data_IF_376165679428
#
_entry.id   IF_376165679428
#
_cell.length_a   1.000
_cell.length_b   1.000
_cell.length_c   1.000
_cell.angle_alpha   90.00
_cell.angle_beta   90.00
_cell.angle_gamma   90.00
#
_symmetry.space_group_name_H-M   'P 1'
#
loop_
_entity.id
_entity.type
_entity.pdbx_description
1 polymer ?
#
# COMPACT_ATOMS: atom_id res chain seq x y z
N UNK A 1 18.46 -20.17 4.10
CA UNK A 1 17.33 -20.13 4.31
C UNK A 1 16.32 -19.87 2.99
N UNK A 2 15.41 -20.69 2.85
CA UNK A 2 14.48 -20.74 1.69
C UNK A 2 13.14 -20.18 3.21
N UNK A 3 12.73 -18.75 3.47
CA UNK A 3 11.93 -17.76 3.50
C UNK A 3 10.25 -18.55 2.07
N UNK A 4 9.30 -18.80 3.35
CA UNK A 4 8.20 -19.03 2.39
C UNK A 4 7.77 -18.37 1.40
N UNK A 5 7.04 -19.30 0.45
CA UNK A 5 6.44 -18.26 -0.47
C UNK A 5 4.96 -18.41 -0.18
N UNK A 6 4.00 -17.54 -0.77
CA UNK A 6 2.74 -17.36 -0.75
C UNK A 6 2.11 -16.83 -1.79
N UNK A 7 0.93 -17.47 -2.30
CA UNK A 7 0.29 -16.96 -3.10
C UNK A 7 -1.22 -16.08 -3.09
N UNK A 8 -1.19 -15.26 -3.85
CA UNK A 8 -2.57 -14.68 -3.87
C UNK A 8 -3.63 -14.44 -5.01
N UNK A 9 -4.02 -15.58 -5.18
CA UNK A 9 -4.80 -15.49 -6.83
C UNK A 9 -5.83 -14.41 -6.69
N UNK A 10 -5.90 -14.18 -8.14
CA UNK A 10 -7.25 -12.93 -8.48
C UNK A 10 -9.00 -13.65 -7.81
N UNK A 11 -9.46 -13.52 -7.00
CA UNK A 11 -10.91 -13.81 -6.65
C UNK A 11 -11.83 -13.33 -7.38
N UNK A 12 -12.84 -13.74 -7.74
CA UNK A 12 -14.06 -12.71 -8.00
C UNK A 12 -14.98 -13.08 -6.76
N UNK A 13 -16.12 -11.87 -6.52
CA UNK A 13 -16.68 -12.22 -5.40
C UNK A 13 -16.73 -10.72 -4.03
N UNK A 14 -17.60 -10.53 -3.65
CA UNK A 14 -17.76 -9.69 -2.09
C UNK A 14 -18.04 -10.65 -1.19
N UNK A 15 -17.27 -10.43 0.41
CA UNK A 15 -17.32 -11.23 1.30
C UNK A 15 -18.62 -10.79 1.58
N UNK A 16 -19.76 -11.89 1.81
CA UNK A 16 -21.27 -11.69 2.35
C UNK A 16 -21.42 -10.68 3.80
N UNK A 17 -22.56 -9.84 3.61
CA UNK A 17 -22.72 -8.81 4.52
C UNK A 17 -22.71 -9.26 6.08
N UNK A 18 -23.28 -10.99 6.69
CA UNK A 18 -23.46 -11.14 7.74
C UNK A 18 -21.97 -11.56 8.13
N UNK A 19 -21.08 -12.43 7.33
CA UNK A 19 -19.42 -12.39 7.36
C UNK A 19 -18.74 -11.15 7.80
N UNK A 20 -18.60 -9.96 7.21
CA UNK A 20 -18.42 -8.76 7.03
C UNK A 20 -18.34 -7.58 7.99
N UNK A 21 -19.69 -7.84 8.84
CA UNK A 21 -20.36 -7.79 9.89
C UNK A 21 -19.19 -7.90 11.10
N UNK A 22 -18.95 -9.61 10.81
CA UNK A 22 -18.53 -10.37 12.08
C UNK A 22 -16.58 -9.34 12.03
N UNK A 23 -16.56 -9.71 10.55
CA UNK A 23 -15.16 -9.43 10.12
C UNK A 23 -14.42 -7.34 11.09
N UNK A 24 -15.28 -6.72 11.03
CA UNK A 24 -15.64 -5.56 11.21
C UNK A 24 -15.58 -5.24 13.05
N UNK A 25 -16.56 -5.92 13.69
CA UNK A 25 -16.16 -6.35 15.33
C UNK A 25 -14.97 -7.20 15.71
N UNK A 26 -14.38 -8.04 15.02
CA UNK A 26 -13.03 -8.69 15.19
C UNK A 26 -11.87 -8.21 14.94
N UNK A 27 -12.19 -7.26 13.69
CA UNK A 27 -11.08 -6.44 13.73
C UNK A 27 -10.61 -5.44 14.63
N UNK A 28 -11.89 -4.26 14.82
CA UNK A 28 -12.19 -3.38 16.07
C UNK A 28 -11.18 -3.61 17.24
N UNK A 29 -11.84 -5.04 17.41
CA UNK A 29 -11.35 -5.46 19.07
C UNK A 29 -9.69 -5.87 19.39
N UNK A 30 -9.44 -6.81 18.08
CA UNK A 30 -8.22 -7.17 17.96
C UNK A 30 -7.14 -6.01 17.69
N UNK A 31 -7.45 -4.87 16.69
CA UNK A 31 -7.11 -3.42 16.90
C UNK A 31 -6.50 -2.63 18.16
N UNK A 32 -8.00 -2.83 18.98
CA UNK A 32 -7.91 -1.55 19.94
C UNK A 32 -6.99 -3.06 21.26
N UNK A 33 -7.31 -4.26 21.45
CA UNK A 33 -6.39 -4.96 22.19
C UNK A 33 -4.71 -4.71 21.80
N UNK A 34 -4.02 -5.09 20.45
CA UNK A 34 -3.11 -4.04 20.22
C UNK A 34 -2.93 -3.02 20.56
N UNK A 35 -3.32 -1.99 20.62
CA UNK A 35 -3.06 -0.64 20.55
C UNK A 35 -2.58 -0.62 22.06
N UNK A 36 -3.65 -1.03 23.02
CA UNK A 36 -3.91 -0.87 24.72
C UNK A 36 -2.93 -1.38 25.17
N UNK A 37 -2.34 -2.57 24.75
CA UNK A 37 -0.93 -2.98 25.60
C UNK A 37 0.01 -3.11 25.11
N UNK A 38 0.41 -2.71 23.27
CA UNK A 38 2.02 -2.36 23.29
C UNK A 38 1.90 -1.09 21.97
N UNK A 39 0.66 -0.21 22.41
CA UNK A 39 0.54 1.48 21.74
C UNK A 39 0.33 1.03 20.02
N UNK A 40 -0.07 2.21 19.39
CA UNK A 40 -0.30 2.43 17.77
C UNK A 40 0.82 2.32 17.14
N UNK A 41 1.84 2.55 17.47
CA UNK A 41 3.08 2.42 16.78
C UNK A 41 3.38 0.87 16.08
N UNK A 42 3.32 -0.32 17.13
CA UNK A 42 3.16 -1.28 17.13
C UNK A 42 2.30 -1.95 16.21
N UNK A 43 1.13 -1.20 16.48
CA UNK A 43 -0.10 -1.76 15.50
C UNK A 43 0.45 -1.11 13.98
N UNK A 44 0.82 -0.36 13.74
CA UNK A 44 1.44 0.15 12.18
C UNK A 44 2.58 -0.56 11.69
N UNK A 45 3.59 -1.25 12.91
CA UNK A 45 4.60 -2.08 12.50
C UNK A 45 3.71 -3.81 12.10
N UNK A 46 3.37 -4.01 12.80
CA UNK A 46 2.49 -5.65 12.51
C UNK A 46 1.50 -5.26 11.28
N UNK A 47 0.93 -4.49 11.31
CA UNK A 47 -0.62 -4.11 9.74
C UNK A 47 0.55 -4.21 8.27
N UNK A 48 1.90 -3.28 8.45
CA UNK A 48 2.62 -2.81 7.79
C UNK A 48 3.46 -4.78 7.49
N UNK A 49 3.51 -5.32 8.24
CA UNK A 49 4.01 -6.24 7.70
C UNK A 49 3.67 -7.35 7.13
N UNK A 50 4.32 -8.44 5.96
CA UNK A 50 2.85 -9.22 5.02
C UNK A 50 2.42 -9.77 5.31
N UNK A 51 3.24 -11.19 6.36
CA UNK A 51 2.89 -12.24 6.90
C UNK A 51 1.85 -11.69 8.08
N UNK A 52 2.16 -10.71 8.78
CA UNK A 52 1.16 -10.89 9.96
C UNK A 52 -0.61 -9.91 9.29
N UNK A 53 -0.16 -9.16 8.32
CA UNK A 53 -1.56 -8.66 7.55
C UNK A 53 -2.29 -9.85 6.73
N UNK A 54 -1.16 -10.66 6.21
CA UNK A 54 -2.00 -12.06 5.84
C UNK A 54 -2.93 -12.59 7.03
N UNK A 55 -2.27 -12.78 8.02
CA UNK A 55 -2.55 -13.22 9.17
C UNK A 55 -3.39 -12.82 9.79
N UNK A 56 -3.89 -12.07 10.03
CA UNK A 56 -4.74 -11.08 10.27
C UNK A 56 -5.78 -10.72 9.57
N UNK A 57 -5.73 -11.73 8.11
CA UNK A 57 -6.86 -11.26 7.38
C UNK A 57 -7.19 -12.63 7.34
N UNK A 58 -7.04 -13.85 7.66
CA UNK A 58 -6.94 -15.33 7.81
C UNK A 58 -7.88 -15.46 9.25
N UNK A 59 -7.37 -14.72 10.42
CA UNK A 59 -8.08 -14.71 11.60
C UNK A 59 -9.54 -13.67 11.32
N UNK A 60 -9.53 -12.99 10.66
CA UNK A 60 -11.02 -12.16 10.20
C UNK A 60 -12.06 -13.45 9.59
N UNK A 61 -11.39 -14.31 8.87
CA UNK A 61 -12.31 -15.39 8.29
C UNK A 61 -12.16 -15.09 6.79
N UNK A 62 -11.23 -14.69 6.13
CA UNK A 62 -10.25 -15.36 4.85
C UNK A 62 -9.51 -16.33 4.63
N UNK A 63 -9.13 -16.63 3.00
CA UNK A 63 -8.73 -18.00 2.56
C UNK A 63 -6.49 -17.38 2.92
N UNK A 64 -5.94 -17.84 3.12
CA UNK A 64 -4.61 -17.37 3.07
C UNK A 64 -4.20 -17.15 1.42
N UNK A 65 -4.88 -17.68 0.88
CA UNK A 65 -4.83 -17.49 -0.76
C UNK A 65 -5.93 -16.36 -1.39
N UNK A 66 -6.15 -15.48 -0.86
CA UNK A 66 -7.54 -15.18 -1.40
C UNK A 66 -7.19 -13.35 -1.78
N UNK A 67 -6.90 -12.81 -3.41
CA UNK A 67 -6.55 -11.77 -3.47
C UNK A 67 -7.35 -10.17 -3.22
N UNK A 68 -8.63 -11.08 -2.21
CA UNK A 68 -10.16 -10.29 -1.57
C UNK A 68 -9.60 -9.87 -0.50
N UNK A 69 -8.61 -10.45 0.17
CA UNK A 69 -8.02 -9.62 1.81
C UNK A 69 -7.21 -8.88 1.87
N UNK A 70 -6.70 -8.21 0.49
CA UNK A 70 -6.22 -6.56 0.82
C UNK A 70 -7.40 -5.90 0.90
N UNK A 71 -8.23 -5.86 0.57
CA UNK A 71 -9.95 -4.96 0.10
C UNK A 71 -10.48 -5.27 1.39
N UNK A 72 -10.53 -6.56 1.87
CA UNK A 72 -11.89 -6.46 2.62
C UNK A 72 -11.35 -6.03 3.97
N UNK A 73 -9.92 -6.83 4.60
CA UNK A 73 -9.60 -6.50 5.53
C UNK A 73 -8.99 -5.46 5.73
N UNK A 74 -8.65 -4.51 4.87
CA UNK A 74 -8.50 -3.01 5.11
C UNK A 74 -9.82 -2.17 4.92
N UNK A 75 -11.40 -2.68 4.82
CA UNK A 75 -12.28 -2.35 4.91
C UNK A 75 -13.02 -2.68 5.98
N UNK A 76 -12.81 -3.28 6.64
CA UNK A 76 -13.06 -3.70 8.22
C UNK A 76 -12.47 -3.47 9.27
N UNK A 77 -11.12 -2.78 8.75
CA UNK A 77 -9.98 -1.69 9.79
C UNK A 77 -11.12 -0.53 9.43
N UNK A 78 -11.13 0.17 8.56
CA UNK A 78 -11.48 1.27 8.50
C UNK A 78 -12.92 1.19 9.32
N UNK A 79 -14.44 0.68 8.88
CA UNK A 79 -15.74 0.24 9.44
C UNK A 79 -15.79 0.18 10.68
N UNK A 80 -14.68 -0.80 11.50
CA UNK A 80 -14.28 -1.13 12.78
C UNK A 80 -13.83 -0.44 13.71
N UNK A 81 -12.86 0.94 13.18
CA UNK A 81 -12.44 1.38 13.73
C UNK A 81 -13.14 2.86 14.05
N UNK A 82 -14.14 3.29 13.27
CA UNK A 82 -15.26 3.79 12.80
C UNK A 82 -15.48 4.96 14.19
N UNK A 83 -15.19 6.60 14.32
CA UNK A 83 -15.87 6.82 15.25
C UNK A 83 -14.91 6.85 16.23
N UNK A 84 -13.86 6.22 16.06
CA UNK A 84 -12.71 6.46 17.99
C UNK A 84 -11.52 6.59 17.28
N UNK A 85 -11.40 7.01 15.97
CA UNK A 85 -10.09 7.17 15.19
C UNK A 85 -9.30 8.26 15.99
N UNK A 86 -9.87 9.13 16.22
CA UNK A 86 -9.38 10.08 17.12
C UNK A 86 -8.81 9.98 18.91
N UNK A 87 -9.97 8.90 19.55
CA UNK A 87 -9.26 8.68 20.40
C UNK A 87 -8.18 7.71 20.42
N UNK A 88 -7.78 6.25 19.79
CA UNK A 88 -7.12 5.58 19.66
C UNK A 88 -5.73 6.26 18.78
N UNK A 89 -6.00 7.54 18.32
CA UNK A 89 -5.06 8.18 17.39
C UNK A 89 -4.44 7.68 16.18
N UNK A 90 -5.38 7.14 15.53
CA UNK A 90 -4.55 5.96 14.25
C UNK A 90 -5.91 6.76 12.99
N UNK A 91 -5.49 6.68 12.00
CA UNK A 91 -6.17 7.26 11.02
C UNK A 91 -6.10 6.44 9.76
N UNK A 92 -7.03 6.76 8.80
CA UNK A 92 -7.19 5.62 7.73
C UNK A 92 -7.72 6.59 6.41
N UNK A 93 -6.79 6.51 5.15
CA UNK A 93 -6.98 6.94 4.11
C UNK A 93 -7.01 6.14 2.61
N UNK A 94 -7.72 6.66 2.09
CA UNK A 94 -7.53 6.02 0.58
C UNK A 94 -8.72 4.29 0.40
N UNK A 95 -8.48 3.62 -0.45
CA UNK A 95 -9.33 2.47 -0.43
C UNK A 95 -9.15 1.95 -1.67
N UNK A 96 -10.42 0.84 -2.59
CA UNK A 96 -10.48 0.33 -3.25
C UNK A 96 -10.62 1.31 -4.70
N UNK A 97 -9.77 1.17 -5.67
CA UNK A 97 -10.53 2.46 -6.76
C UNK A 97 -10.69 3.79 -7.12
N UNK A 98 -11.32 4.27 -6.93
CA UNK A 98 -11.63 5.66 -7.12
C UNK A 98 -11.60 6.31 -5.32
N UNK A 99 -11.45 5.51 -4.25
CA UNK A 99 -10.75 5.78 -2.82
C UNK A 99 -9.51 5.84 -2.80
N UNK A 100 -8.72 4.90 -3.35
CA UNK A 100 -7.15 5.40 -3.16
C UNK A 100 -6.64 6.80 -4.02
N UNK A 101 -7.24 7.00 -4.92
CA UNK A 101 -7.45 8.76 -5.70
C UNK A 101 -7.57 9.57 -4.82
N UNK A 102 -8.12 9.26 -3.57
CA UNK A 102 -9.08 10.44 -2.65
C UNK A 102 -8.04 10.22 -1.41
N UNK A 103 -7.09 9.26 -1.40
CA UNK A 103 -6.12 9.11 0.00
C UNK A 103 -6.18 10.76 0.61
N UNK A 104 -5.36 11.89 -0.75
CA UNK A 104 -4.96 13.00 -0.30
C UNK A 104 -6.10 13.90 0.32
N UNK A 105 -7.29 13.35 0.25
CA UNK A 105 -8.83 14.93 0.59
C UNK A 105 -9.26 14.04 1.94
N UNK A 106 -9.08 12.66 1.67
CA UNK A 106 -9.23 12.09 3.52
C UNK A 106 -8.11 12.31 4.53
N UNK A 107 -6.84 12.50 4.01
CA UNK A 107 -5.93 13.29 5.01
C UNK A 107 -5.96 14.61 5.10
N UNK A 108 -6.17 15.05 4.24
CA UNK A 108 -6.61 16.54 4.23
C UNK A 108 -7.94 17.10 5.70
N UNK A 109 -8.66 16.18 5.51
CA UNK A 109 -9.96 16.31 6.35
C UNK A 109 -9.93 15.97 8.03
N UNK A 110 -8.79 15.20 8.28
CA UNK A 110 -8.43 15.10 9.33
C UNK A 110 -6.85 16.26 9.71
N UNK A 111 -6.68 17.16 9.33
CA UNK A 111 -6.07 17.99 9.47
C UNK A 111 -6.83 19.28 9.28
N UNK A 112 -7.77 19.54 8.69
CA UNK A 112 -8.48 20.26 8.90
C UNK A 112 -9.37 20.31 10.23
N UNK A 113 -9.68 19.14 10.79
CA UNK A 113 -10.03 18.83 12.22
C UNK A 113 -8.95 19.13 13.05
N UNK A 114 -8.26 19.29 13.36
CA UNK A 114 -7.13 19.30 13.66
C UNK A 114 -6.26 18.45 14.67
N UNK A 115 -6.84 17.24 14.26
CA UNK A 115 -6.13 15.87 14.77
C UNK A 115 -4.73 16.00 13.85
N UNK A 116 -4.29 16.28 13.20
CA UNK A 116 -2.52 15.98 12.20
C UNK A 116 -2.06 17.80 12.21
N UNK A 117 -1.31 18.06 12.81
CA UNK A 117 -1.00 19.64 12.65
C UNK A 117 -0.76 19.34 10.88
N UNK A 118 -0.94 20.85 10.27
CA UNK A 118 -0.32 20.92 9.04
C UNK A 118 0.23 20.68 7.98
N UNK A 119 1.83 21.04 8.41
CA UNK A 119 3.12 20.21 8.78
C UNK A 119 2.74 18.57 8.15
N UNK A 120 2.40 17.71 8.99
CA UNK A 120 2.33 16.58 8.79
C UNK A 120 1.12 15.98 7.63
N UNK A 121 -0.02 16.64 7.84
CA UNK A 121 -1.12 16.30 6.63
C UNK A 121 0.15 16.56 5.27
N UNK A 122 0.22 17.73 4.55
CA UNK A 122 1.10 18.04 3.74
C UNK A 122 2.45 16.97 3.36
N UNK A 123 3.02 16.74 4.11
CA UNK A 123 3.85 15.78 4.16
C UNK A 123 3.25 14.08 3.86
N UNK A 124 2.57 13.86 5.01
CA UNK A 124 1.65 12.68 4.28
C UNK A 124 0.88 12.77 3.14
N UNK A 125 0.30 13.91 2.39
CA UNK A 125 0.02 14.20 0.96
C UNK A 125 1.02 13.85 0.54
N UNK A 126 1.93 14.17 0.25
CA UNK A 126 2.99 13.96 -0.58
C UNK A 126 3.55 12.28 -0.41
N UNK A 127 4.28 12.00 0.92
CA UNK A 127 4.54 10.14 0.85
C UNK A 127 3.20 9.43 0.41
N UNK A 128 1.83 9.44 0.15
CA UNK A 128 0.81 9.08 -0.26
C UNK A 128 1.50 8.66 -2.05
N UNK A 129 1.41 10.13 -2.43
CA UNK A 129 1.45 10.11 -4.07
C UNK A 129 2.75 9.44 -4.29
N UNK A 130 4.02 9.88 -3.26
CA UNK A 130 4.89 9.05 -3.81
C UNK A 130 5.22 7.66 -3.82
N UNK A 131 4.29 7.05 -2.86
CA UNK A 131 4.24 5.67 -2.77
C UNK A 131 3.50 5.20 -3.50
N UNK A 132 2.33 5.78 -4.15
CA UNK A 132 1.40 5.30 -5.61
C UNK A 132 2.37 5.66 -6.84
N UNK A 133 3.15 6.26 -6.95
CA UNK A 133 3.88 6.48 -7.77
C UNK A 133 4.49 5.55 -8.24
N UNK A 134 5.48 5.33 -6.84
CA UNK A 134 6.66 4.01 -7.10
C UNK A 134 6.37 2.78 -7.63
N UNK A 135 5.02 2.57 -6.66
CA UNK A 135 4.75 1.39 -6.55
C UNK A 135 3.73 0.83 -8.16
N UNK A 136 3.74 1.86 -8.69
CA UNK A 136 2.87 1.66 -10.14
C UNK A 136 4.13 2.18 -11.08
N UNK A 137 5.24 2.13 -10.65
CA UNK A 137 6.21 2.58 -12.16
C UNK A 137 7.92 1.90 -11.43
N UNK A 138 8.06 1.60 -10.15
CA UNK A 138 8.96 1.04 -9.85
C UNK A 138 9.52 -0.16 -10.24
N UNK A 139 8.83 -1.07 -10.60
CA UNK A 139 8.55 -2.27 -11.30
C UNK A 139 7.71 -2.32 -12.47
N UNK A 140 8.66 -2.49 -13.97
CA UNK A 140 7.90 -2.48 -14.90
C UNK A 140 7.76 -3.97 -15.51
N UNK A 141 6.07 -4.66 -15.10
CA UNK A 141 5.62 -5.74 -15.56
C UNK A 141 4.35 -5.83 -15.94
N UNK A 142 3.80 -4.57 -15.89
CA UNK A 142 2.44 -4.48 -16.18
C UNK A 142 1.23 -4.64 -15.20
N UNK A 143 1.45 -4.46 -13.75
CA UNK A 143 0.49 -4.69 -12.31
C UNK A 143 0.23 -3.21 -12.42
N UNK A 144 -1.16 -2.75 -12.66
CA UNK A 144 -2.00 -0.95 -12.75
C UNK A 144 -2.25 -1.36 -11.19
N UNK A 145 -1.77 -0.67 -10.23
CA UNK A 145 -2.21 -0.02 -8.90
C UNK A 145 -4.06 -0.23 -8.78
N UNK A 146 -4.94 -1.12 -7.81
CA UNK A 146 -6.11 -0.49 -7.94
C UNK A 146 -6.70 -0.19 -6.50
N UNK A 147 -5.79 -0.56 -5.54
CA UNK A 147 -5.87 -0.04 -4.00
C UNK A 147 -5.19 0.21 -3.03
N UNK A 148 -5.16 1.46 -2.45
CA UNK A 148 -3.98 2.32 -1.96
C UNK A 148 -4.74 2.08 -0.92
N UNK A 149 -3.98 1.89 0.70
CA UNK A 149 -4.56 1.93 2.07
C UNK A 149 -3.72 2.58 2.58
N UNK A 150 -4.01 3.61 3.21
CA UNK A 150 -3.02 4.38 3.84
C UNK A 150 -3.16 4.67 5.48
N UNK A 151 -2.29 3.94 6.34
CA UNK A 151 -3.02 4.36 7.64
C UNK A 151 -1.67 5.08 8.45
N UNK A 152 -1.33 5.97 9.50
CA UNK A 152 -1.06 6.87 10.17
C UNK A 152 -1.11 7.28 11.43
N UNK A 153 -0.64 7.20 11.99
CA UNK A 153 -0.50 7.86 13.62
C UNK A 153 -0.87 9.89 13.58
N UNK A 154 -0.85 10.09 14.61
CA UNK A 154 -1.11 11.96 15.36
C UNK A 154 0.20 12.11 15.15
N UNK A 155 1.42 11.48 15.30
CA UNK A 155 2.69 11.71 15.22
C UNK A 155 3.53 11.41 13.94
N UNK A 156 2.69 11.26 12.89
CA UNK A 156 3.20 10.78 11.80
C UNK A 156 3.78 9.66 11.40
N UNK A 157 3.83 8.90 11.84
CA UNK A 157 3.84 7.46 11.72
C UNK A 157 2.79 6.48 10.87
N UNK A 158 3.45 6.16 9.89
CA UNK A 158 2.40 5.83 8.76
C UNK A 158 3.09 3.85 7.75
N UNK A 159 1.74 3.41 7.37
CA UNK A 159 1.74 2.14 6.80
C UNK A 159 1.52 2.57 5.70
N UNK A 160 1.74 1.43 4.47
CA UNK A 160 1.11 1.74 3.02
C UNK A 160 0.70 0.57 2.79
N UNK A 161 -0.38 0.24 2.10
CA UNK A 161 -0.96 -1.53 1.39
C UNK A 161 -1.60 -0.71 0.10
N UNK A 162 -0.27 -0.87 -0.88
CA UNK A 162 -1.13 -1.37 -1.97
C UNK A 162 -1.22 -2.81 -2.66
N UNK A 163 -2.63 -2.54 -3.26
CA UNK A 163 -2.64 -3.73 -4.37
C UNK A 163 -2.30 -3.16 -5.31
N UNK A 164 -1.72 -4.04 -6.50
CA UNK A 164 -1.60 -4.14 -7.99
C UNK A 164 -2.48 -5.35 -8.78
N UNK A 165 -3.02 -5.34 -9.89
CA UNK A 165 -3.45 -6.61 -10.52
C UNK A 165 -2.56 -6.47 -11.71
N UNK A 166 -2.37 -7.75 -12.73
CA UNK A 166 -2.39 -7.99 -13.87
C UNK A 166 -3.64 -8.88 -14.55
N UNK A 167 -4.01 -7.56 -15.23
CA UNK A 167 -5.23 -8.66 -16.31
C UNK A 167 -4.90 -9.50 -16.99
N UNK A 168 -3.90 -9.84 -17.50
CA UNK A 168 -3.18 -10.81 -18.35
C UNK A 168 -3.03 -11.85 -17.11
N UNK A 169 -3.46 -13.13 -17.46
CA UNK A 169 -3.34 -14.55 -16.73
C UNK A 169 -3.66 -14.23 -14.67
N UNK A 170 -4.37 -12.91 -14.62
CA UNK A 170 -5.24 -12.64 -13.21
C UNK A 170 -4.47 -12.75 -12.34
N UNK A 171 -3.23 -12.12 -12.17
CA UNK A 171 -2.53 -12.45 -10.60
C UNK A 171 -2.45 -11.08 -9.78
N UNK A 172 -2.58 -10.66 -8.89
CA UNK A 172 -2.67 -10.04 -7.78
C UNK A 172 -1.24 -10.10 -7.28
N UNK A 173 -0.70 -8.55 -6.87
CA UNK A 173 0.38 -8.31 -6.37
C UNK A 173 0.25 -7.54 -5.00
N UNK A 174 1.14 -7.83 -4.28
CA UNK A 174 0.41 -6.80 -3.06
C UNK A 174 2.19 -6.41 -2.32
N UNK A 175 1.56 -4.67 -2.07
CA UNK A 175 3.37 -4.18 -1.47
C UNK A 175 2.31 -3.24 -0.25
N UNK A 176 4.01 -3.42 0.56
CA UNK A 176 3.93 -3.23 2.33
C UNK A 176 5.11 -1.83 2.30
N UNK A 177 4.69 -1.00 2.92
CA UNK A 177 5.41 0.15 3.30
C UNK A 177 5.46 0.63 5.11
N UNK A 178 6.62 0.93 5.32
CA UNK A 178 6.50 1.30 6.92
C UNK A 178 7.63 2.57 6.97
N UNK A 179 7.11 3.07 7.28
CA UNK A 179 7.49 4.72 7.52
C UNK A 179 8.92 4.97 8.13
N UNK A 180 9.74 3.94 9.15
CA UNK A 180 10.65 3.41 9.68
C UNK A 180 11.70 2.77 9.63
N UNK A 181 11.07 2.33 8.20
CA UNK A 181 12.09 1.48 7.27
C UNK A 181 12.52 2.24 5.85
N UNK A 182 11.48 3.09 5.44
CA UNK A 182 12.29 3.91 4.32
C UNK A 182 12.70 4.83 4.82
N UNK A 183 14.38 4.66 3.98
CA UNK A 183 15.17 5.60 3.80
C UNK A 183 15.45 6.32 2.08
N UNK A 184 15.18 5.77 1.41
CA UNK A 184 14.66 6.38 -0.04
C UNK A 184 13.44 5.51 -0.63
N UNK A 185 12.48 6.93 -1.23
CA UNK A 185 11.59 6.22 -1.99
C UNK A 185 11.40 6.05 -3.10
N UNK A 186 13.39 5.14 -3.72
CA UNK A 186 13.57 5.01 -5.23
C UNK A 186 14.77 4.14 -4.99
N UNK A 187 14.97 3.36 -3.53
CA UNK A 187 16.09 2.28 -3.71
C UNK A 187 15.59 1.29 -2.38
N UNK A 188 14.84 0.30 -2.80
CA UNK A 188 14.74 -0.93 -1.51
C UNK A 188 13.71 -0.16 -1.03
N UNK A 189 12.84 0.28 -1.05
CA UNK A 189 11.91 1.30 -0.19
C UNK A 189 10.68 0.42 0.66
N UNK A 190 10.65 -0.64 0.35
CA UNK A 190 9.58 -1.57 0.47
C UNK A 190 9.51 -2.33 2.02
N UNK A 191 9.07 -2.47 2.37
CA UNK A 191 9.16 -3.71 3.47
C UNK A 191 8.49 -4.97 3.02
N UNK A 192 7.92 -5.42 1.78
CA UNK A 192 7.92 -6.76 1.16
C UNK A 192 6.69 -6.50 0.24
N UNK A 193 7.30 -6.99 -0.61
CA UNK A 193 6.21 -7.75 -2.19
C UNK A 193 5.51 -8.97 -2.25
N UNK A 194 4.22 -9.28 -2.50
CA UNK A 194 3.77 -10.45 -2.10
C UNK A 194 3.91 -10.75 -3.48
N UNK A 195 3.83 -11.79 -4.10
CA UNK A 195 3.27 -12.14 -5.49
C UNK A 195 2.97 -13.49 -5.91
N UNK A 196 2.06 -14.04 -6.49
CA UNK A 196 2.23 -15.84 -6.85
C UNK A 196 3.39 -16.14 -7.30
N UNK A 197 4.09 -15.13 -8.21
CA UNK A 197 4.73 -15.25 -9.08
C UNK A 197 6.07 -14.61 -9.01
N UNK A 198 7.22 -15.07 -8.88
CA UNK A 198 8.26 -14.19 -9.24
C UNK A 198 8.35 -14.13 -10.72
N UNK A 199 7.95 -12.87 -11.04
CA UNK A 199 8.59 -12.01 -12.42
C UNK A 199 9.79 -11.55 -12.56
N UNK A 200 10.46 -11.16 -13.29
CA UNK A 200 12.05 -10.86 -13.14
C UNK A 200 11.40 -9.41 -13.89
N UNK A 201 10.23 -8.05 -13.37
CA UNK A 201 10.50 -7.02 -14.29
C UNK A 201 12.06 -6.22 -14.32
N UNK A 202 12.09 -5.20 -14.95
CA UNK A 202 12.81 -4.06 -15.01
C UNK A 202 12.50 -3.31 -13.79
N UNK A 203 13.27 -3.29 -12.69
CA UNK A 203 13.28 -2.79 -11.37
C UNK A 203 14.07 -1.47 -11.51
N UNK A 204 13.28 -0.34 -11.34
CA UNK A 204 14.24 0.59 -11.45
C UNK A 204 14.45 1.26 -9.38
N UNK A 205 13.56 0.35 -8.30
CA UNK A 205 13.94 0.49 -7.09
C UNK A 205 15.13 -0.41 -6.98
N UNK A 206 15.86 -1.00 -7.08
CA UNK A 206 16.81 -2.05 -7.05
C UNK A 206 18.03 -0.88 -6.51
N UNK A 207 18.75 -1.39 -5.20
CA UNK A 207 19.45 -0.43 -4.45
C UNK A 207 20.78 -0.42 -5.71
N UNK A 208 21.36 -1.76 -6.58
CA UNK A 208 22.36 -1.89 -7.22
C UNK A 208 22.49 -0.80 -8.54
N UNK A 209 21.37 -0.14 -9.00
CA UNK A 209 20.85 0.49 -9.87
C UNK A 209 21.23 2.14 -9.86
N UNK A 210 21.53 2.79 -8.97
CA UNK A 210 21.63 4.21 -8.32
C UNK A 210 21.89 4.85 -9.65
N UNK A 211 23.13 4.18 -10.32
CA UNK A 211 23.77 5.04 -11.53
C UNK A 211 22.87 5.02 -12.87
N UNK A 212 22.47 3.89 -13.21
CA UNK A 212 21.34 4.31 -14.05
C UNK A 212 19.89 4.68 -13.81
N UNK A 213 19.92 4.84 -13.10
CA UNK A 213 18.78 5.55 -12.45
C UNK A 213 18.88 7.50 -12.66
N UNK A 214 19.94 7.67 -12.32
CA UNK A 214 20.50 8.88 -12.70
C UNK A 214 20.75 9.59 -13.88
N UNK A 215 21.48 8.36 -14.71
CA UNK A 215 21.37 8.58 -16.04
C UNK A 215 20.33 8.60 -16.74
N UNK A 216 19.11 7.91 -16.53
CA UNK A 216 17.76 8.16 -17.13
C UNK A 216 17.21 9.08 -16.93
N UNK A 217 17.34 9.93 -15.67
CA UNK A 217 16.66 11.20 -15.41
C UNK A 217 17.85 12.56 -16.12
N UNK A 218 18.78 11.81 -16.29
CA UNK A 218 19.62 13.02 -17.04
C UNK A 218 19.23 13.19 -18.02
N UNK A 219 18.95 11.70 -19.45
CA UNK A 219 18.66 11.75 -20.34
C UNK A 219 17.58 12.45 -20.67
N UNK A 220 16.37 12.07 -19.80
CA UNK A 220 14.86 12.31 -19.93
C UNK A 220 14.70 14.37 -19.43
N UNK A 221 15.49 15.06 -19.05
CA UNK A 221 15.96 16.05 -18.85
C UNK A 221 16.81 16.82 -20.50
N UNK A 222 17.47 15.62 -21.46
CA UNK A 222 17.58 16.40 -22.39
C UNK A 222 17.51 16.32 -23.60
N UNK A 223 16.14 15.23 -23.57
CA UNK A 223 15.43 14.64 -24.67
C UNK A 223 14.16 15.30 -24.59
N UNK A 224 14.06 16.28 -26.37
CA UNK A 224 12.38 16.55 -25.99
C UNK A 224 11.35 15.62 -26.43
N UNK A 225 10.03 16.19 -25.55
CA UNK A 225 8.96 14.97 -26.24
C UNK A 225 8.70 14.48 -27.86
N UNK A 226 9.43 15.32 -29.12
CA UNK A 226 9.25 15.29 -30.15
C UNK A 226 10.39 14.70 -30.36
N UNK A 227 11.42 14.22 -29.75
CA UNK A 227 12.49 13.62 -30.08
C UNK A 227 12.46 11.72 -29.69
N UNK A 228 11.66 11.52 -28.51
CA UNK A 228 11.28 10.23 -28.51
C UNK A 228 10.53 9.98 -29.58
N UNK A 229 9.84 10.59 -29.99
CA UNK A 229 8.42 10.20 -30.89
C UNK A 229 9.60 9.58 -32.27
N UNK A 230 10.89 9.74 -32.75
CA UNK A 230 11.21 9.42 -33.80
C UNK A 230 12.19 8.47 -33.10
N UNK A 231 12.11 8.03 -32.32
CA UNK A 231 12.98 7.06 -31.89
C UNK A 231 12.09 5.67 -31.44
N UNK A 232 10.59 5.80 -31.84
CA UNK A 232 9.71 4.77 -32.01
C UNK A 232 9.26 4.29 -33.44
N UNK A 233 10.16 5.10 -34.43
CA UNK A 233 10.15 4.81 -35.43
C UNK A 233 11.34 3.79 -36.24
N UNK A 234 12.31 4.06 -35.41
CA UNK A 234 13.43 2.76 -35.38
C UNK A 234 13.23 1.54 -35.11
N UNK A 235 11.75 1.32 -34.90
CA UNK A 235 11.59 -0.63 -35.05
C UNK A 235 10.67 -0.89 -35.86
N UNK A 236 10.63 -0.44 -36.75
CA UNK A 236 10.31 -0.76 -38.49
C UNK A 236 11.56 -1.51 -39.03
#
# INVERSE_FOLDING_TARGET
MRSGYADLPLHGGKAPKWLFSRMVKLAREITLSIVINFGRDEFIKRISDPVWFQSFGCILGFDWHSSGITTTVTGALKEGLKNIEEEIGIFFAGGKGKRGIKTPEDIERWGERGFINFKTANELKRISRLVAKVDSHGLQDGFSIYHHFFIYTKEGKWAVIEQGMKIEGRFARRYHWLSDEVKSFVSDPHKGIVSERKEKPLNLIDSGIESTRKEIVKISKEISLKEIGRIKDVKK
#
